data_IF_038513516467
#
_entry.id   IF_038513516467
#
_cell.length_a   1.000
_cell.length_b   1.000
_cell.length_c   1.000
_cell.angle_alpha   90.00
_cell.angle_beta   90.00
_cell.angle_gamma   90.00
#
_symmetry.space_group_name_H-M   'P 1'
#
loop_
_entity.id
_entity.type
_entity.pdbx_description
1 polymer ?
#
# COMPACT_ATOMS: atom_id res chain seq x y z
N UNK A 1 -7.01 -15.98 -11.29
CA UNK A 1 -7.01 -15.44 -10.31
C UNK A 1 -7.76 -15.20 -9.11
N UNK A 2 -9.27 -14.62 -9.59
CA UNK A 2 -10.02 -14.00 -8.46
C UNK A 2 -10.53 -15.44 -8.10
N UNK A 3 -10.69 -16.37 -8.53
CA UNK A 3 -11.28 -18.07 -7.77
C UNK A 3 -10.66 -18.54 -6.68
N UNK A 4 -9.29 -17.84 -6.91
CA UNK A 4 -8.98 -18.34 -5.81
C UNK A 4 -9.14 -17.35 -4.24
N UNK A 5 -10.11 -16.24 -4.16
CA UNK A 5 -10.31 -15.69 -3.17
C UNK A 5 -11.95 -16.14 -2.86
N UNK A 6 -11.74 -15.85 -1.24
CA UNK A 6 -13.09 -16.58 -0.56
C UNK A 6 -13.49 -14.92 -0.44
N UNK A 7 -14.73 -14.27 -0.91
CA UNK A 7 -15.59 -13.67 -0.43
C UNK A 7 -16.20 -13.43 1.22
N UNK A 8 -16.01 -12.24 1.27
CA UNK A 8 -16.50 -13.01 3.38
C UNK A 8 -17.32 -11.77 3.53
N UNK A 9 -18.50 -11.90 4.21
CA UNK A 9 -19.48 -10.94 4.50
C UNK A 9 -19.18 -10.51 6.03
N UNK A 10 -18.85 -9.51 6.40
CA UNK A 10 -17.38 -9.61 7.74
C UNK A 10 -18.44 -7.83 8.06
N UNK A 11 -18.20 -7.51 9.20
CA UNK A 11 -17.71 -6.44 9.82
C UNK A 11 -16.06 -6.14 10.39
N UNK A 12 -16.12 -4.59 10.47
CA UNK A 12 -15.04 -4.72 11.71
C UNK A 12 -15.20 -4.42 12.76
N UNK A 13 -14.19 -5.21 13.75
CA UNK A 13 -14.43 -5.00 15.15
C UNK A 13 -12.77 -4.40 15.47
N UNK A 14 -13.64 -3.55 16.11
CA UNK A 14 -12.37 -2.58 17.01
C UNK A 14 -12.59 -3.01 18.44
N UNK A 15 -11.38 -3.69 18.85
CA UNK A 15 -11.23 -3.95 20.09
C UNK A 15 -10.71 -3.42 20.94
N UNK A 16 -11.32 -2.38 22.04
CA UNK A 16 -10.87 -0.88 22.88
C UNK A 16 -10.08 -1.57 24.48
N UNK A 17 -9.54 -1.00 25.27
CA UNK A 17 -8.77 -1.04 26.43
C UNK A 17 -10.19 -1.77 27.09
N UNK A 18 -9.81 -2.33 27.71
CA UNK A 18 -10.72 -3.16 28.69
C UNK A 18 -11.89 -4.16 27.64
N UNK A 19 -10.95 -4.49 26.76
CA UNK A 19 -12.17 -5.81 25.91
C UNK A 19 -13.74 -5.45 25.43
N UNK A 20 -14.03 -4.25 25.03
CA UNK A 20 -14.80 -3.13 24.66
C UNK A 20 -14.98 -3.49 23.78
N UNK A 21 -15.81 -4.38 22.63
CA UNK A 21 -16.16 -4.39 21.35
C UNK A 21 -16.68 -3.51 20.65
N UNK A 22 -16.49 -2.42 19.32
CA UNK A 22 -17.35 -1.72 18.68
C UNK A 22 -16.86 -2.36 17.21
N UNK A 23 -18.53 -1.98 16.57
CA UNK A 23 -18.17 -2.50 14.98
C UNK A 23 -18.36 -1.15 13.89
N UNK A 24 -17.75 -1.34 12.74
CA UNK A 24 -17.87 -0.53 11.84
C UNK A 24 -18.60 -1.53 10.47
N UNK A 25 -19.72 -1.85 10.26
CA UNK A 25 -20.27 -2.24 9.39
C UNK A 25 -20.79 -1.78 8.25
N UNK A 26 -20.18 -2.16 7.08
CA UNK A 26 -20.03 -1.53 5.51
C UNK A 26 -20.90 -2.61 4.53
N UNK A 27 -21.83 -3.69 5.35
CA UNK A 27 -22.95 -4.32 4.61
C UNK A 27 -24.24 -3.38 4.35
N UNK A 28 -24.10 -2.72 2.89
CA UNK A 28 -25.33 -1.72 2.76
C UNK A 28 -25.69 -2.62 1.06
N UNK A 29 -26.92 -2.28 1.16
CA UNK A 29 -27.68 -2.52 -0.28
C UNK A 29 -27.17 -1.96 -1.60
N UNK A 30 -27.50 -0.22 -0.65
CA UNK A 30 -26.67 0.68 -1.74
C UNK A 30 -25.48 0.93 -2.48
N UNK A 31 -24.18 0.02 -1.78
CA UNK A 31 -23.15 0.27 -2.11
C UNK A 31 -22.08 1.28 -1.57
N UNK A 32 -21.07 1.75 -2.04
CA UNK A 32 -20.22 3.09 -1.99
C UNK A 32 -21.44 4.40 -2.87
N UNK A 33 -20.98 5.47 -1.99
CA UNK A 33 -20.54 5.95 -1.13
C UNK A 33 -21.65 5.56 0.20
N UNK A 34 -22.36 5.35 -0.18
CA UNK A 34 -23.13 4.91 1.03
C UNK A 34 -23.48 4.24 2.03
N UNK A 35 -23.03 2.71 1.82
CA UNK A 35 -22.41 2.09 2.97
C UNK A 35 -21.21 2.84 3.85
N UNK A 36 -20.13 3.08 2.67
CA UNK A 36 -19.45 4.01 4.29
C UNK A 36 -19.61 5.07 4.77
N UNK A 37 -20.67 5.61 4.27
CA UNK A 37 -21.75 6.53 4.72
C UNK A 37 -22.60 5.73 6.09
N UNK A 38 -23.17 4.78 6.12
CA UNK A 38 -23.72 4.51 6.88
C UNK A 38 -22.92 3.55 8.22
N UNK A 39 -21.87 2.78 7.27
CA UNK A 39 -21.11 2.31 8.70
C UNK A 39 -20.62 3.29 9.77
N UNK A 40 -20.14 4.70 9.37
CA UNK A 40 -19.87 5.52 9.78
C UNK A 40 -20.52 6.12 10.56
N UNK A 41 -21.62 6.56 10.42
CA UNK A 41 -22.80 7.03 11.30
C UNK A 41 -23.39 6.62 12.13
N UNK A 42 -23.69 4.67 12.00
CA UNK A 42 -24.13 4.17 12.83
C UNK A 42 -22.62 3.40 13.85
N UNK A 43 -21.54 3.40 13.34
CA UNK A 43 -20.68 2.74 14.63
C UNK A 43 -20.91 3.74 15.67
N UNK A 44 -20.82 2.85 16.93
CA UNK A 44 -20.63 3.29 18.22
C UNK A 44 -19.04 3.34 18.61
N UNK A 45 -18.38 3.19 18.00
CA UNK A 45 -16.50 3.39 18.03
C UNK A 45 -16.79 5.19 18.51
N UNK A 46 -17.41 6.17 17.63
CA UNK A 46 -17.14 7.54 17.75
C UNK A 46 -18.40 8.35 18.32
N UNK A 47 -18.05 9.58 19.05
CA UNK A 47 -18.95 10.27 19.95
C UNK A 47 -19.54 10.86 18.58
N UNK A 48 -21.00 11.07 18.43
CA UNK A 48 -21.93 12.55 17.96
C UNK A 48 -20.93 13.39 17.48
N UNK A 49 -20.01 14.47 18.54
CA UNK A 49 -19.35 15.02 18.32
C UNK A 49 -17.96 15.05 17.55
N UNK A 50 -17.33 13.71 17.55
CA UNK A 50 -16.21 13.29 16.96
C UNK A 50 -16.95 12.58 15.42
N UNK A 51 -18.41 12.44 15.13
CA UNK A 51 -18.51 12.00 14.14
C UNK A 51 -18.88 13.10 12.97
N UNK A 52 -19.30 14.55 13.70
CA UNK A 52 -19.45 15.87 13.22
C UNK A 52 -18.23 16.16 12.67
N UNK A 53 -17.72 16.32 13.54
CA UNK A 53 -15.99 16.70 12.98
C UNK A 53 -15.64 16.23 12.52
N UNK A 54 -14.98 14.87 12.35
CA UNK A 54 -15.25 13.93 10.61
C UNK A 54 -15.81 14.04 9.84
N UNK A 55 -16.80 14.35 9.83
CA UNK A 55 -17.99 14.31 8.18
C UNK A 55 -17.60 16.15 8.22
N UNK A 56 -17.07 17.43 8.87
CA UNK A 56 -16.21 18.40 8.84
C UNK A 56 -14.73 17.96 7.81
N UNK A 57 -14.16 17.33 8.56
CA UNK A 57 -12.79 17.29 7.90
C UNK A 57 -12.85 16.22 6.51
N UNK A 58 -13.54 15.46 6.40
CA UNK A 58 -13.79 14.43 4.93
C UNK A 58 -14.57 14.91 4.12
N UNK A 59 -15.47 15.80 4.86
CA UNK A 59 -16.65 16.44 3.52
C UNK A 59 -15.99 17.66 3.31
N UNK A 60 -14.83 18.27 3.46
CA UNK A 60 -14.63 19.57 2.83
C UNK A 60 -12.87 18.81 2.63
N UNK A 61 -13.50 17.17 2.36
CA UNK A 61 -11.34 17.09 1.32
C UNK A 61 -11.48 16.90 -0.01
N UNK A 62 -10.74 16.62 -0.56
CA UNK A 62 -10.25 16.37 -1.73
C UNK A 62 -11.51 14.81 -2.38
N UNK A 63 -11.61 14.06 -1.23
CA UNK A 63 -12.39 13.07 -1.56
C UNK A 63 -14.23 13.36 -2.16
N UNK A 64 -14.47 14.15 -1.35
CA UNK A 64 -16.00 14.80 -1.61
C UNK A 64 -16.29 14.83 -3.82
N UNK A 65 -14.86 15.85 -4.17
CA UNK A 65 -14.69 15.98 -5.35
C UNK A 65 -14.60 15.23 -6.30
N UNK A 66 -13.54 13.91 -5.65
CA UNK A 66 -13.31 12.60 -6.08
C UNK A 66 -14.31 11.80 -6.74
N UNK A 67 -15.34 11.87 -6.20
CA UNK A 67 -16.98 11.04 -6.50
C UNK A 67 -17.40 11.70 -8.28
N UNK A 68 -16.86 12.93 -8.68
CA UNK A 68 -17.55 13.14 -9.91
C UNK A 68 -16.32 13.34 -10.86
N UNK A 69 -15.14 13.79 -10.27
CA UNK A 69 -13.81 14.07 -10.64
C UNK A 69 -12.55 13.55 -9.94
N UNK A 70 -12.57 12.33 -10.22
CA UNK A 70 -11.23 11.34 -9.59
C UNK A 70 -10.37 11.71 -9.67
N UNK A 71 -9.50 12.13 -11.27
CA UNK A 71 -8.22 12.19 -11.46
C UNK A 71 -7.62 13.67 -10.62
N UNK A 72 -8.75 14.58 -10.73
CA UNK A 72 -8.71 15.72 -10.30
C UNK A 72 -8.13 15.93 -8.84
N UNK A 73 -8.87 15.01 -8.19
CA UNK A 73 -9.13 15.00 -7.13
C UNK A 73 -7.69 14.22 -6.12
N UNK A 74 -7.02 13.26 -6.84
CA UNK A 74 -5.89 12.30 -7.04
C UNK A 74 -4.70 13.03 -7.07
N UNK A 75 -4.85 14.46 -8.21
CA UNK A 75 -3.72 14.84 -8.52
C UNK A 75 -3.51 15.76 -6.96
N UNK A 76 -4.73 16.54 -6.34
CA UNK A 76 -4.62 16.84 -5.01
C UNK A 76 -4.54 16.49 -3.93
N UNK A 77 -4.74 14.92 -3.56
CA UNK A 77 -3.78 14.26 -2.80
C UNK A 77 -2.73 13.88 -2.94
N UNK A 78 -2.31 13.64 -4.52
CA UNK A 78 -0.54 13.18 -4.17
C UNK A 78 0.11 14.52 -3.81
N UNK A 79 -0.38 15.62 -3.75
CA UNK A 79 0.40 16.89 -3.26
C UNK A 79 0.46 16.99 -1.67
N UNK A 80 -0.14 16.22 -0.95
CA UNK A 80 -0.55 16.00 0.52
C UNK A 80 0.45 14.98 0.88
N UNK A 81 1.61 14.56 0.59
CA UNK A 81 2.48 13.72 0.72
C UNK A 81 3.16 14.22 1.80
N UNK A 82 3.62 15.51 1.73
CA UNK A 82 4.33 16.12 2.56
C UNK A 82 4.36 16.01 3.74
N UNK A 83 2.68 16.20 4.25
CA UNK A 83 2.04 16.44 5.72
C UNK A 83 1.58 15.07 6.15
N UNK A 84 1.77 14.55 7.50
CA UNK A 84 0.72 13.38 7.91
C UNK A 84 -0.73 13.79 7.95
N UNK A 85 -1.09 12.65 8.13
CA UNK A 85 -2.77 12.68 7.89
C UNK A 85 -3.19 12.79 9.20
N UNK A 86 -2.50 12.57 10.24
CA UNK A 86 -3.08 13.46 11.61
C UNK A 86 -2.71 14.81 11.17
N UNK A 87 -1.56 15.64 10.97
CA UNK A 87 -1.61 17.10 10.92
C UNK A 87 -2.70 17.22 9.95
N UNK A 88 -2.70 16.99 8.73
CA UNK A 88 -4.25 17.10 7.79
C UNK A 88 -5.57 17.24 8.28
N UNK A 89 -5.96 16.29 8.81
CA UNK A 89 -7.11 15.81 9.50
C UNK A 89 -7.46 16.87 10.81
N UNK A 90 -6.32 16.99 11.63
CA UNK A 90 -6.39 18.22 12.74
C UNK A 90 -7.05 19.35 11.93
N UNK A 91 -6.23 19.83 11.19
CA UNK A 91 -5.76 21.09 10.29
C UNK A 91 -7.25 21.36 9.59
N UNK A 92 -7.76 20.30 9.53
CA UNK A 92 -9.40 20.08 8.53
C UNK A 92 -10.56 20.54 9.89
N UNK A 93 -10.53 20.24 11.30
CA UNK A 93 -11.48 20.18 12.37
C UNK A 93 -11.67 18.59 12.82
N UNK A 94 -10.62 17.79 12.35
CA UNK A 94 -10.95 16.50 12.91
C UNK A 94 -10.39 16.80 14.22
N UNK A 95 -10.57 15.06 15.42
CA UNK A 95 -10.39 15.08 16.29
C UNK A 95 -9.49 14.39 17.16
N UNK A 96 -8.36 14.52 17.76
CA UNK A 96 -7.78 13.33 18.27
C UNK A 96 -8.41 11.65 18.70
N UNK A 97 -9.17 12.28 19.26
CA UNK A 97 -10.34 11.06 19.98
C UNK A 97 -10.33 10.37 18.72
N UNK A 98 -11.09 10.92 17.63
CA UNK A 98 -10.67 9.95 16.04
C UNK A 98 -9.74 9.46 15.68
N UNK A 99 -8.73 10.00 15.66
CA UNK A 99 -7.55 9.55 15.27
C UNK A 99 -7.13 8.22 15.91
N UNK A 100 -7.21 8.37 17.49
CA UNK A 100 -6.72 7.19 18.28
C UNK A 100 -7.73 6.30 18.23
N UNK A 101 -8.81 6.20 18.20
CA UNK A 101 -10.21 5.24 18.25
C UNK A 101 -10.66 4.90 16.62
N UNK A 102 -10.14 5.56 16.16
CA UNK A 102 -10.80 5.03 14.44
C UNK A 102 -9.60 4.85 13.38
N UNK A 103 -8.87 6.00 13.17
CA UNK A 103 -8.22 6.03 12.29
C UNK A 103 -6.75 5.59 12.36
N UNK A 104 -6.46 5.70 13.36
CA UNK A 104 -4.54 4.95 13.99
C UNK A 104 -4.86 3.42 13.69
N UNK A 105 -5.90 2.36 14.14
CA UNK A 105 -6.38 1.15 13.95
C UNK A 105 -6.60 0.58 12.56
N UNK A 106 -7.02 2.22 11.84
CA UNK A 106 -6.93 1.54 10.42
C UNK A 106 -5.95 1.99 9.76
N UNK A 107 -5.00 2.74 9.92
CA UNK A 107 -3.54 2.86 9.45
C UNK A 107 -2.77 2.17 9.48
N UNK A 108 -2.59 1.58 10.90
CA UNK A 108 -1.89 0.50 11.53
C UNK A 108 -2.10 -1.08 10.43
N UNK A 109 -3.80 -1.14 10.37
CA UNK A 109 -3.97 -2.09 9.54
C UNK A 109 -3.85 -2.19 8.32
N UNK A 110 -3.87 -1.06 7.48
CA UNK A 110 -3.34 -0.50 5.51
C UNK A 110 -2.23 -0.27 5.82
N UNK A 111 -1.50 0.22 6.38
CA UNK A 111 -0.26 1.25 6.24
C UNK A 111 0.62 0.64 7.25
N UNK A 112 0.10 -0.37 8.52
CA UNK A 112 1.19 -0.65 9.27
C UNK A 112 2.42 0.18 10.07
N UNK A 113 1.69 1.59 10.10
CA UNK A 113 2.09 3.01 10.71
C UNK A 113 1.13 3.43 11.35
N UNK A 114 0.86 4.56 12.04
CA UNK A 114 0.23 5.12 12.73
C UNK A 114 -0.44 6.74 11.90
N UNK A 115 -1.20 7.64 12.39
CA UNK A 115 -1.35 8.61 11.59
C UNK A 115 -0.68 9.71 11.95
N UNK A 116 0.21 10.06 13.01
CA UNK A 116 1.21 10.51 12.96
C UNK A 116 2.21 10.71 11.77
N UNK A 117 2.72 9.09 11.77
CA UNK A 117 3.94 8.97 10.77
C UNK A 117 3.04 8.82 9.38
N UNK A 118 1.95 8.49 9.03
CA UNK A 118 1.48 8.00 7.51
C UNK A 118 0.96 9.34 6.90
N UNK A 119 1.46 9.38 5.33
CA UNK A 119 0.86 10.72 4.64
C UNK A 119 -0.44 10.53 4.82
N UNK A 120 -0.23 12.36 4.80
CA UNK A 120 -2.00 12.51 4.44
C UNK A 120 -2.50 11.81 3.31
N UNK A 121 -1.52 11.71 1.76
CA UNK A 121 -1.98 11.05 0.89
C UNK A 121 -2.37 9.76 0.78
N UNK A 122 -1.74 8.46 1.36
CA UNK A 122 -1.55 7.64 1.56
C UNK A 122 -3.08 7.00 2.59
N UNK A 123 -3.59 8.06 3.50
CA UNK A 123 -4.89 7.74 3.87
C UNK A 123 -5.76 8.13 3.17
N UNK A 124 -5.53 9.44 2.71
CA UNK A 124 -7.18 9.82 1.82
C UNK A 124 -7.04 9.28 0.55
N UNK A 125 -6.24 8.03 -0.43
CA UNK A 125 -6.21 7.89 -1.23
C UNK A 125 -6.92 6.12 -0.75
N UNK A 126 -6.67 5.58 0.71
CA UNK A 126 -7.57 4.66 0.76
C UNK A 126 -8.94 5.30 1.17
N UNK A 127 -9.45 6.44 1.54
CA UNK A 127 -10.68 6.66 1.69
C UNK A 127 -11.08 7.32 0.31
N UNK A 128 -10.54 7.85 -0.51
CA UNK A 128 -11.20 7.48 -1.56
C UNK A 128 -11.35 6.37 -2.46
N UNK A 129 -10.73 5.16 -2.26
CA UNK A 129 -11.14 3.92 -3.06
C UNK A 129 -12.15 3.23 -2.03
N UNK A 130 -12.49 3.12 -0.62
CA UNK A 130 -13.22 3.51 0.11
C UNK A 130 -15.00 3.78 -0.34
N UNK A 131 -14.51 5.11 -0.56
CA UNK A 131 -15.34 6.34 -1.25
C UNK A 131 -16.39 5.84 -2.31
N UNK A 132 -15.78 5.18 -3.77
CA UNK A 132 -15.74 5.61 -4.76
C UNK A 132 -15.78 3.65 -5.15
N UNK A 133 -15.60 2.91 -4.57
CA UNK A 133 -15.95 1.52 -4.89
C UNK A 133 -15.85 0.64 -3.26
N UNK A 134 -17.16 -0.59 -3.82
CA UNK A 134 -17.78 -1.18 -3.23
C UNK A 134 -17.35 -2.19 -2.31
N UNK A 135 -16.23 -2.51 -3.56
CA UNK A 135 -15.41 -4.03 -3.17
C UNK A 135 -13.71 -3.32 -2.78
N UNK A 136 -13.80 -2.01 -2.14
CA UNK A 136 -12.20 -1.68 -1.42
C UNK A 136 -12.64 -1.98 0.39
N UNK A 137 -13.95 -1.90 1.02
CA UNK A 137 -14.50 -2.17 1.78
C UNK A 137 -14.97 -3.70 2.06
N UNK A 138 -14.33 -4.38 1.39
CA UNK A 138 -14.49 -6.07 1.46
C UNK A 138 -13.27 -6.82 1.58
N UNK A 139 -13.44 -7.58 2.32
CA UNK A 139 -12.15 -8.52 2.61
C UNK A 139 -12.49 -9.49 2.00
N UNK A 140 -11.26 -9.85 1.02
CA UNK A 140 -11.11 -11.58 0.26
C UNK A 140 -10.23 -12.24 0.77
N UNK A 141 -10.36 -13.16 0.98
CA UNK A 141 -9.05 -14.13 1.83
C UNK A 141 -9.15 -15.00 1.01
N UNK A 142 -7.91 -15.93 0.27
CA UNK A 142 -7.06 -16.60 -0.15
C UNK A 142 -7.49 -17.87 0.27
N UNK A 143 -8.29 -18.88 -0.48
CA UNK A 143 -8.83 -20.08 0.17
C UNK A 143 -7.84 -20.95 0.81
N UNK A 144 -6.54 -20.86 1.21
CA UNK A 144 -5.56 -21.53 1.62
C UNK A 144 -3.95 -20.62 1.61
N UNK A 145 -3.09 -21.58 2.34
CA UNK A 145 -1.74 -21.03 2.22
C UNK A 145 -1.59 -20.14 0.59
N UNK A 146 -0.69 -18.95 0.56
CA UNK A 146 -0.41 -18.40 -0.14
C UNK A 146 0.38 -19.19 -1.14
N UNK A 147 1.53 -20.29 -0.86
CA UNK A 147 2.08 -21.02 -2.05
C UNK A 147 0.91 -21.68 -2.79
N UNK A 148 -0.35 -22.02 -2.51
CA UNK A 148 -1.18 -23.10 -3.12
C UNK A 148 -1.80 -22.05 -4.10
N UNK A 149 -2.43 -20.72 -3.28
CA UNK A 149 -3.60 -20.25 -3.69
C UNK A 149 -2.94 -19.14 -4.81
N UNK A 150 -1.91 -18.77 -4.12
CA UNK A 150 -0.93 -17.11 -5.10
C UNK A 150 -0.26 -17.35 -5.62
N UNK A 151 1.23 -18.14 -4.93
CA UNK A 151 2.68 -17.99 -5.87
C UNK A 151 2.81 -19.21 -6.67
N UNK A 152 2.16 -20.46 -6.30
CA UNK A 152 2.16 -21.56 -7.21
C UNK A 152 1.58 -21.46 -8.19
N UNK A 153 0.51 -21.20 -8.57
CA UNK A 153 -0.04 -20.85 -9.85
C UNK A 153 0.47 -19.63 -10.70
N UNK A 154 1.47 -18.60 -10.05
CA UNK A 154 1.85 -17.89 -10.69
C UNK A 154 3.52 -18.62 -11.13
N UNK A 155 3.60 -19.40 -10.77
CA UNK A 155 4.93 -19.81 -10.88
C UNK A 155 5.01 -21.11 -11.84
N UNK A 156 3.72 -21.71 -11.48
CA UNK A 156 3.39 -22.98 -12.90
C UNK A 156 3.08 -22.33 -14.35
N UNK A 157 2.35 -20.63 -14.05
CA UNK A 157 2.23 -20.16 -15.41
C UNK A 157 3.62 -19.91 -15.98
N UNK A 158 4.47 -19.19 -15.08
CA UNK A 158 5.80 -19.13 -15.49
C UNK A 158 6.75 -20.70 -16.61
N UNK A 159 6.78 -21.41 -15.60
CA UNK A 159 7.34 -22.65 -16.02
C UNK A 159 6.91 -23.21 -17.37
N UNK A 160 5.60 -23.02 -17.64
CA UNK A 160 4.83 -23.60 -18.76
C UNK A 160 5.14 -22.74 -19.74
N UNK A 161 5.47 -21.43 -19.47
CA UNK A 161 6.15 -20.50 -20.63
C UNK A 161 7.69 -20.95 -21.21
N UNK A 162 8.22 -21.73 -20.60
CA UNK A 162 9.74 -22.33 -20.28
C UNK A 162 10.79 -20.98 -19.51
N UNK A 163 9.46 -20.45 -18.87
CA UNK A 163 10.52 -19.38 -17.68
C UNK A 163 11.04 -20.79 -16.47
N UNK A 164 12.22 -19.86 -15.64
CA UNK A 164 12.73 -20.87 -14.87
C UNK A 164 12.76 -20.07 -13.02
N UNK A 165 12.37 -20.87 -12.10
CA UNK A 165 12.41 -20.02 -10.53
C UNK A 165 13.78 -20.37 -9.76
N UNK A 166 14.58 -19.89 -9.52
CA UNK A 166 16.02 -19.75 -8.92
C UNK A 166 15.78 -19.70 -7.53
N UNK A 167 14.80 -20.61 -6.57
CA UNK A 167 15.00 -20.04 -4.84
C UNK A 167 16.33 -20.23 -4.32
N UNK A 168 16.52 -19.37 -3.10
CA UNK A 168 17.96 -19.17 -2.68
C UNK A 168 18.95 -18.67 -3.65
N UNK A 169 18.95 -17.79 -4.47
CA UNK A 169 19.33 -17.18 -5.29
C UNK A 169 19.26 -15.93 -5.16
N UNK A 170 20.51 -15.20 -4.48
CA UNK A 170 20.41 -14.29 -4.24
C UNK A 170 21.49 -12.82 -4.82
N UNK A 171 20.69 -12.15 -5.34
CA UNK A 171 21.89 -11.09 -6.26
C UNK A 171 22.71 -10.38 -5.09
N UNK A 172 23.85 -10.59 -5.72
CA UNK A 172 24.82 -9.75 -4.49
C UNK A 172 25.53 -8.68 -5.15
N UNK A 173 25.82 -8.54 -6.22
CA UNK A 173 26.22 -7.77 -6.97
C UNK A 173 25.66 -7.26 -8.76
N UNK A 174 25.28 -6.01 -8.80
CA UNK A 174 25.03 -5.58 -10.75
C UNK A 174 26.54 -5.29 -11.23
N UNK A 175 26.45 -6.28 -12.33
CA UNK A 175 27.80 -5.79 -13.13
C UNK A 175 27.15 -5.17 -14.41
N UNK A 176 28.20 -3.74 -14.79
CA UNK A 176 27.76 -2.71 -16.05
C UNK A 176 29.15 -2.25 -16.08
N UNK A 177 28.99 -2.08 -17.46
CA UNK A 177 29.66 -1.16 -18.73
C UNK A 177 29.61 0.23 -18.96
N UNK A 178 30.55 1.19 -19.04
CA UNK A 178 29.85 2.64 -19.43
C UNK A 178 30.52 2.58 -21.12
N UNK A 179 29.56 2.46 -22.24
CA UNK A 179 29.94 2.82 -23.33
C UNK A 179 30.75 4.07 -23.82
N UNK A 180 31.06 4.13 -24.40
CA UNK A 180 32.18 5.37 -25.21
C UNK A 180 31.13 6.44 -25.52
N UNK A 181 29.82 6.10 -26.08
CA UNK A 181 28.50 7.56 -25.88
C UNK A 181 27.90 7.94 -24.91
N UNK A 182 28.35 7.51 -23.28
CA UNK A 182 28.05 7.49 -21.99
C UNK A 182 26.80 7.06 -22.03
N UNK A 183 26.29 5.96 -22.51
CA UNK A 183 25.82 4.85 -21.94
C UNK A 183 26.13 3.47 -21.13
N UNK A 184 25.28 3.71 -20.09
CA UNK A 184 25.40 2.57 -19.07
C UNK A 184 24.78 1.52 -19.45
N UNK A 185 25.63 -0.05 -19.56
CA UNK A 185 24.46 -0.82 -19.81
C UNK A 185 24.68 -2.06 -18.52
N UNK A 186 23.80 -2.95 -18.29
CA UNK A 186 23.86 -3.89 -17.14
C UNK A 186 24.64 -4.92 -17.74
N UNK A 187 25.67 -5.76 -17.77
CA UNK A 187 26.02 -6.44 -18.14
C UNK A 187 25.74 -8.06 -17.83
N UNK A 188 26.29 -8.30 -16.39
CA UNK A 188 25.45 -9.51 -15.52
C UNK A 188 25.12 -8.93 -14.36
N UNK A 189 24.70 -10.40 -13.59
CA UNK A 189 24.65 -10.36 -11.95
C UNK A 189 25.39 -11.37 -11.63
N UNK A 190 26.14 -11.12 -10.11
CA UNK A 190 26.73 -12.13 -9.36
C UNK A 190 25.31 -12.43 -8.51
N UNK A 191 25.18 -13.90 -7.98
CA UNK A 191 24.18 -14.82 -6.99
C UNK A 191 24.62 -15.76 -6.15
N UNK A 192 24.69 -15.20 -5.40
CA UNK A 192 24.66 -16.23 -3.97
C UNK A 192 23.65 -17.38 -3.84
N UNK A 193 24.54 -18.29 -4.14
CA UNK A 193 23.76 -19.90 -4.23
C UNK A 193 24.39 -20.86 -3.29
N UNK A 194 23.39 -21.59 -2.75
CA UNK A 194 23.77 -22.58 -1.59
C UNK A 194 25.53 -23.44 -2.07
N UNK A 195 25.30 -23.53 -3.55
CA UNK A 195 26.69 -24.13 -3.56
C UNK A 195 27.94 -23.35 -4.38
N UNK A 196 27.67 -22.04 -4.03
CA UNK A 196 29.06 -20.88 -3.83
C UNK A 196 28.44 -19.68 -4.95
N UNK A 197 29.48 -18.90 -5.31
CA UNK A 197 29.22 -17.62 -6.28
C UNK A 197 28.39 -17.43 -7.55
N UNK A 198 27.63 -17.75 -8.41
CA UNK A 198 27.59 -18.11 -9.62
C UNK A 198 27.31 -16.34 -10.23
N UNK A 199 27.71 -16.44 -11.98
CA UNK A 199 27.63 -15.31 -12.59
C UNK A 199 26.37 -15.17 -13.76
N UNK A 200 25.18 -14.46 -13.83
CA UNK A 200 24.28 -14.50 -14.86
C UNK A 200 23.95 -13.56 -15.59
N UNK A 201 23.98 -13.86 -16.79
CA UNK A 201 24.08 -12.53 -18.41
C UNK A 201 22.75 -12.97 -18.66
N UNK A 202 22.11 -12.17 -19.22
CA UNK A 202 20.50 -11.69 -19.55
C UNK A 202 20.63 -10.58 -20.50
N UNK A 203 19.39 -10.82 -21.32
CA UNK A 203 19.37 -9.95 -22.70
C UNK A 203 18.63 -8.23 -21.99
N UNK A 204 18.06 -8.47 -20.76
CA UNK A 204 17.44 -7.24 -19.60
C UNK A 204 17.27 -8.21 -18.42
N UNK A 205 17.52 -6.95 -17.59
CA UNK A 205 17.39 -7.13 -16.17
C UNK A 205 16.44 -6.63 -15.73
N UNK A 206 15.18 -7.44 -14.72
CA UNK A 206 14.58 -6.73 -13.78
C UNK A 206 14.41 -6.47 -12.38
N UNK A 207 15.16 -5.43 -12.12
CA UNK A 207 14.86 -5.70 -9.95
C UNK A 207 13.64 -5.13 -9.63
N UNK A 208 12.96 -6.48 -8.84
CA UNK A 208 11.46 -5.91 -8.27
C UNK A 208 11.84 -6.78 -6.60
N UNK A 209 12.28 -5.52 -6.23
CA UNK A 209 13.45 -5.55 -4.44
C UNK A 209 11.81 -5.20 -4.02
N UNK A 210 12.07 -5.15 -2.28
CA UNK A 210 11.96 -4.41 -1.30
C UNK A 210 12.56 -2.86 -1.56
N UNK A 211 12.30 -1.83 -0.55
CA UNK A 211 13.50 -0.30 -0.64
C UNK A 211 14.66 -0.97 0.10
N UNK A 212 14.55 -1.61 1.05
CA UNK A 212 15.90 -2.02 1.10
C UNK A 212 16.73 -2.98 0.37
N UNK A 213 16.04 -3.75 -0.45
CA UNK A 213 17.01 -4.60 -1.37
C UNK A 213 17.24 -3.91 -2.61
N UNK A 214 16.70 -3.23 -2.96
CA UNK A 214 17.21 -2.25 -4.38
C UNK A 214 18.29 -1.18 -3.48
N UNK A 215 18.05 -0.45 -2.71
CA UNK A 215 19.21 0.44 -2.15
C UNK A 215 20.23 0.09 -2.07
N UNK A 216 20.64 -1.45 -1.62
CA UNK A 216 21.57 -2.07 -1.60
C UNK A 216 22.27 -2.30 -2.88
N UNK A 217 21.38 -3.04 -3.84
CA UNK A 217 21.76 -3.40 -5.20
C UNK A 217 22.19 -2.56 -6.18
N UNK A 218 21.29 -1.45 -6.13
CA UNK A 218 21.93 -0.54 -6.95
C UNK A 218 23.72 0.37 -6.97
N UNK A 219 24.62 0.40 -7.92
CA UNK A 219 25.94 0.84 -8.01
C UNK A 219 26.03 2.06 -7.23
N UNK A 220 27.08 2.09 -6.26
CA UNK A 220 27.10 3.90 -6.00
C UNK A 220 26.95 4.88 -7.06
N UNK A 221 27.89 4.40 -8.10
CA UNK A 221 28.19 5.54 -8.99
C UNK A 221 26.77 5.83 -10.28
N UNK A 222 25.97 4.93 -9.82
CA UNK A 222 24.07 5.26 -10.45
C UNK A 222 23.61 6.54 -9.47
N UNK A 223 23.99 6.74 -8.36
CA UNK A 223 23.55 8.01 -7.54
C UNK A 223 23.71 9.17 -8.39
N UNK A 224 24.47 9.54 -9.40
CA UNK A 224 24.75 10.57 -10.15
C UNK A 224 23.38 11.11 -11.28
N UNK A 225 22.69 9.78 -10.78
CA UNK A 225 21.52 9.64 -11.93
C UNK A 225 20.31 10.06 -11.26
N UNK A 226 19.43 11.15 -11.14
CA UNK A 226 18.13 11.62 -10.18
C UNK A 226 16.99 10.34 -9.70
N UNK A 227 16.62 9.93 -10.94
CA UNK A 227 15.83 8.67 -10.71
C UNK A 227 16.49 7.83 -9.85
N UNK A 228 17.57 7.06 -9.56
CA UNK A 228 18.04 6.12 -8.64
C UNK A 228 18.71 7.14 -7.30
N UNK A 229 18.86 8.02 -7.21
CA UNK A 229 19.22 8.65 -6.06
C UNK A 229 18.21 9.18 -5.21
N UNK A 230 16.77 9.17 -5.92
CA UNK A 230 15.86 9.54 -5.41
C UNK A 230 15.26 8.15 -4.62
N UNK A 231 15.49 6.88 -5.21
CA UNK A 231 15.63 5.69 -4.26
C UNK A 231 16.17 5.79 -2.93
N UNK A 232 17.13 6.56 -2.45
CA UNK A 232 17.30 6.31 -1.16
C UNK A 232 16.90 7.43 -0.29
N UNK A 233 15.73 8.22 -0.80
CA UNK A 233 15.13 8.88 -0.03
C UNK A 233 13.63 7.99 0.40
N UNK A 234 13.61 6.97 -0.20
CA UNK A 234 12.14 6.11 0.17
C UNK A 234 12.70 5.36 1.89
N UNK A 235 11.65 5.97 2.49
CA UNK A 235 12.05 4.76 4.18
C UNK A 235 10.99 3.49 3.70
N UNK A 236 11.05 2.68 4.25
CA UNK A 236 10.47 1.22 4.68
C UNK A 236 10.11 1.48 5.82
N UNK A 237 8.54 1.02 6.10
CA UNK A 237 8.06 0.90 7.32
C UNK A 237 8.88 -0.23 8.05
N UNK A 238 8.97 -0.20 9.27
CA UNK A 238 9.41 -1.08 10.46
C UNK A 238 9.10 -2.66 10.46
#
# INVERSE_FOLDING_TARGET
>A
AIDNLLPKDHTHLFVNTGGDLRELDFRFALGAPFNGLKAFFTTPQLTWIDKLRNALALGTSPIVRGLVDYEGAMKVIRDLDRISFQQWFLGHGGSEQSIKRMWNPIAYALGFIDCEAISARCMLTIFMMFASKTEASKLNLLKGSPHRWLTGPIFDYIEQRGGRLHLRHRVSQVHFEDSATGATQVTGLSLGTPEGEISVEADAYLAACDVPGIQRLIPPAWRQWPLFDNLYKLEAVP
#
